data_IF_975932438732
#
_entry.id   IF_975932438732
#
_cell.length_a   1.000
_cell.length_b   1.000
_cell.length_c   1.000
_cell.angle_alpha   90.00
_cell.angle_beta   90.00
_cell.angle_gamma   90.00
#
_symmetry.space_group_name_H-M   'P 1'
#
loop_
_entity.id
_entity.type
_entity.pdbx_description
1 polymer ?
#
# COMPACT_ATOMS: atom_id res chain seq x y z
N UNK A 1 20.19 -8.00 23.81
CA UNK A 1 18.50 -8.06 23.43
C UNK A 1 18.00 -6.44 22.31
N UNK A 2 17.51 -7.20 20.99
CA UNK A 2 17.02 -6.01 20.49
C UNK A 2 15.86 -5.41 20.95
N UNK A 3 15.25 -4.41 21.22
CA UNK A 3 14.42 -4.66 21.31
C UNK A 3 13.24 -4.09 20.20
N UNK A 4 12.90 -4.73 19.02
CA UNK A 4 11.46 -4.41 18.21
C UNK A 4 10.63 -3.62 18.86
N UNK A 5 10.89 -2.36 18.48
CA UNK A 5 10.12 -1.37 18.78
C UNK A 5 9.12 -1.02 17.27
N UNK A 6 7.49 -1.67 17.24
CA UNK A 6 7.06 -1.69 16.02
C UNK A 6 6.36 -0.59 16.13
N UNK A 7 6.57 0.15 15.41
CA UNK A 7 5.86 1.43 14.69
C UNK A 7 4.55 1.09 14.31
N UNK A 8 3.34 1.77 15.35
CA UNK A 8 2.39 2.05 14.99
C UNK A 8 1.79 2.06 13.41
N UNK A 9 1.27 1.08 12.79
CA UNK A 9 0.50 1.17 11.28
C UNK A 9 -0.23 2.19 11.31
N UNK A 10 -0.20 3.12 10.49
CA UNK A 10 -1.44 3.90 9.95
C UNK A 10 -2.13 3.68 9.24
N UNK A 11 -3.78 3.71 9.55
CA UNK A 11 -4.44 2.79 9.12
C UNK A 11 -5.28 4.62 8.42
N UNK A 12 -5.94 4.68 7.11
CA UNK A 12 -6.47 5.43 6.69
C UNK A 12 -7.24 5.57 5.59
N UNK A 13 -8.66 5.91 5.26
CA UNK A 13 -9.30 5.64 3.97
C UNK A 13 -9.05 7.11 3.03
N UNK A 14 -9.08 6.64 1.79
CA UNK A 14 -9.40 7.47 0.47
C UNK A 14 -10.55 6.78 -0.90
N UNK A 15 -10.60 8.23 -1.23
CA UNK A 15 -11.39 7.50 -2.06
C UNK A 15 -10.34 7.27 -3.64
N UNK A 16 -11.28 5.89 -3.92
CA UNK A 16 -10.61 5.35 -4.96
C UNK A 16 -9.21 6.19 -6.23
N UNK A 17 -10.22 7.39 -6.40
CA UNK A 17 -9.48 8.49 -7.60
C UNK A 17 -8.21 8.83 -6.38
N UNK A 18 -7.86 8.41 -5.26
CA UNK A 18 -7.14 9.22 -4.51
C UNK A 18 -5.69 8.45 -4.38
N UNK A 19 -5.88 6.62 -4.49
CA UNK A 19 -4.87 6.09 -3.81
C UNK A 19 -3.38 6.27 -4.95
N UNK A 20 -2.44 5.52 -4.72
CA UNK A 20 -1.17 5.99 -5.57
C UNK A 20 -0.51 4.39 -5.72
N UNK A 21 0.02 4.34 -6.73
CA UNK A 21 0.85 3.19 -6.73
C UNK A 21 1.84 2.82 -5.27
N UNK A 22 1.93 1.48 -5.52
CA UNK A 22 2.69 1.22 -3.51
C UNK A 22 2.00 1.68 -2.10
N UNK A 23 0.89 2.19 -2.73
CA UNK A 23 -0.15 1.92 -1.14
C UNK A 23 -0.36 0.23 -1.08
N UNK A 24 -0.92 0.08 -0.02
CA UNK A 24 -1.58 -0.82 0.20
C UNK A 24 -2.51 -0.97 1.15
N UNK A 25 -3.53 -1.51 -0.06
CA UNK A 25 -5.53 -1.74 0.25
C UNK A 25 -5.18 -3.03 1.15
N UNK A 26 -5.37 -2.90 2.20
CA UNK A 26 -6.21 -3.94 3.98
C UNK A 26 -6.89 -4.77 3.06
N UNK A 27 -6.63 -5.93 3.50
CA UNK A 27 -7.17 -6.94 2.73
C UNK A 27 -6.71 -7.72 1.04
N UNK A 28 -6.45 -6.82 0.35
CA UNK A 28 -6.02 -6.62 -0.84
C UNK A 28 -4.33 -6.49 -1.05
N UNK A 29 -3.72 -5.88 -1.01
CA UNK A 29 -2.15 -6.09 -0.96
C UNK A 29 -1.44 -4.64 -1.58
N UNK A 30 -0.52 -4.90 -2.27
CA UNK A 30 0.23 -3.15 -2.37
C UNK A 30 -0.43 -3.12 -3.91
N UNK A 31 -0.72 -1.56 -4.38
CA UNK A 31 -1.05 -1.60 -5.65
C UNK A 31 0.34 -1.52 -6.84
N UNK A 32 0.16 -2.09 -7.57
CA UNK A 32 1.73 -2.02 -8.49
C UNK A 32 1.13 -1.08 -9.74
N UNK A 33 0.04 -1.13 -10.29
CA UNK A 33 -0.35 -0.44 -11.64
C UNK A 33 -1.95 0.12 -11.43
N UNK A 34 -2.48 0.87 -11.51
CA UNK A 34 -3.85 1.72 -11.71
C UNK A 34 -3.92 2.35 -13.09
N UNK A 35 -5.39 1.69 -13.65
CA UNK A 35 -5.90 1.95 -14.52
C UNK A 35 -6.96 2.44 -14.49
N UNK A 36 -7.13 3.89 -15.41
CA UNK A 36 -8.51 4.64 -15.05
C UNK A 36 -8.96 4.64 -16.42
N UNK A 37 -10.43 4.20 -16.64
CA UNK A 37 -11.78 3.73 -17.21
C UNK A 37 -12.97 4.69 -17.02
N UNK A 38 -13.64 5.26 -17.94
CA UNK A 38 -14.85 5.80 -17.97
C UNK A 38 -15.47 5.80 -16.68
N UNK A 39 -15.77 4.45 -16.73
CA UNK A 39 -17.09 3.59 -15.62
C UNK A 39 -16.20 3.04 -14.60
N UNK A 40 -14.89 2.94 -14.21
CA UNK A 40 -14.60 2.02 -13.42
C UNK A 40 -12.72 2.63 -12.99
N UNK A 41 -12.42 2.28 -12.08
CA UNK A 41 -10.78 2.02 -11.60
C UNK A 41 -10.49 0.56 -11.79
N UNK A 42 -9.30 0.46 -12.24
CA UNK A 42 -8.96 -1.10 -12.34
C UNK A 42 -7.38 -1.11 -11.73
N UNK A 43 -7.10 -1.72 -10.44
CA UNK A 43 -5.99 -2.30 -9.67
C UNK A 43 -5.07 -2.72 -9.90
N UNK A 44 -3.81 -3.14 -10.31
CA UNK A 44 -3.46 -4.27 -10.09
C UNK A 44 -2.86 -4.21 -9.18
N UNK A 45 -2.55 -5.81 -8.42
CA UNK A 45 -1.83 -5.68 -6.73
C UNK A 45 -1.56 -6.67 -7.01
N UNK A 46 -0.41 -6.73 -5.90
CA UNK A 46 0.29 -8.00 -5.18
C UNK A 46 -0.12 -8.54 -4.21
N UNK A 47 -0.58 -10.01 -4.56
CA UNK A 47 -1.44 -10.95 -3.67
C UNK A 47 -1.04 -12.30 -3.76
N UNK A 48 -0.79 -13.27 -2.50
CA UNK A 48 -0.28 -14.25 -2.32
C UNK A 48 0.99 -14.71 -3.49
N UNK A 49 1.73 -13.63 -3.87
CA UNK A 49 2.68 -13.53 -5.04
C UNK A 49 2.66 -13.55 -5.86
N UNK A 50 1.10 -13.39 -6.53
CA UNK A 50 0.68 -13.22 -7.47
C UNK A 50 -0.21 -11.65 -8.30
N UNK A 51 0.26 -11.51 -9.70
CA UNK A 51 -0.42 -10.04 -9.77
C UNK A 51 -1.79 -10.76 -9.61
N UNK A 52 -2.71 -9.81 -9.39
CA UNK A 52 -4.39 -9.68 -9.78
C UNK A 52 -4.93 -8.27 -9.80
N UNK A 53 -5.66 -8.47 -11.13
CA UNK A 53 -6.84 -7.26 -11.37
C UNK A 53 -7.82 -7.08 -10.63
N UNK A 54 -8.34 -5.93 -9.98
CA UNK A 54 -9.59 -5.74 -9.15
C UNK A 54 -10.24 -4.60 -9.58
N UNK A 55 -11.45 -4.31 -10.07
CA UNK A 55 -12.36 -3.42 -10.96
C UNK A 55 -13.14 -3.16 -9.54
N UNK A 56 -12.85 -1.50 -9.93
CA UNK A 56 -13.79 -0.92 -8.66
C UNK A 56 -14.81 -0.05 -8.95
N UNK A 57 -15.63 0.30 -8.92
CA UNK A 57 -17.00 1.66 -8.85
C UNK A 57 -15.87 3.20 -8.62
N UNK A 58 -15.97 4.23 -8.73
CA UNK A 58 -15.89 5.56 -9.29
C UNK A 58 -15.56 5.98 -7.81
N UNK A 59 -16.86 5.73 -6.93
CA UNK A 59 -16.53 6.23 -6.11
C UNK A 59 -16.67 5.02 -4.65
N UNK A 60 -15.64 4.40 -4.92
CA UNK A 60 -15.17 3.29 -4.15
C UNK A 60 -14.37 3.90 -3.15
N UNK A 61 -14.80 3.16 -1.70
CA UNK A 61 -14.08 4.28 -0.27
C UNK A 61 -12.80 3.26 0.06
N UNK A 62 -11.36 3.26 -0.06
CA UNK A 62 -10.51 1.79 0.19
C UNK A 62 -10.03 2.33 1.57
N UNK A 63 -9.87 1.16 2.42
CA UNK A 63 -8.63 1.22 3.66
C UNK A 63 -7.32 0.77 3.21
N UNK A 64 -6.32 1.84 3.29
CA UNK A 64 -5.43 1.86 3.26
C UNK A 64 -4.49 1.48 4.51
N UNK A 65 -3.19 0.54 4.69
CA UNK A 65 -2.71 0.61 5.72
C UNK A 65 -1.08 1.40 5.55
N UNK A 66 -0.63 2.01 6.21
CA UNK A 66 0.86 2.57 6.12
C UNK A 66 1.70 1.66 6.30
N UNK A 67 3.00 1.89 5.89
CA UNK A 67 3.78 0.99 6.26
C UNK A 67 5.35 1.29 6.30
N UNK A 68 5.54 2.22 6.89
CA UNK A 68 7.07 2.72 7.09
C UNK A 68 8.02 1.92 7.30
N UNK A 69 8.54 1.61 5.66
CA UNK A 69 9.99 1.10 5.88
C UNK A 69 10.73 1.93 6.17
N UNK A 70 11.02 2.04 7.55
CA UNK A 70 12.43 2.56 8.00
C UNK A 70 13.39 1.77 8.38
N UNK A 71 14.27 1.31 7.39
CA UNK A 71 15.55 0.44 7.79
C UNK A 71 16.35 1.42 8.28
N UNK A 72 16.36 1.42 9.69
CA UNK A 72 17.53 2.43 10.00
C UNK A 72 19.12 1.48 9.84
N UNK A 73 19.66 1.58 8.99
CA UNK A 73 21.29 1.07 8.58
C UNK A 73 22.02 2.16 9.13
N UNK A 74 22.41 1.83 10.72
CA UNK A 74 23.38 1.92 11.65
C UNK A 74 24.53 1.69 11.19
N UNK A 75 25.14 2.44 9.92
CA UNK A 75 26.25 2.62 9.57
C UNK A 75 26.96 2.75 10.74
N UNK A 76 27.31 2.18 11.31
CA UNK A 76 28.37 2.77 12.41
C UNK A 76 30.04 2.89 11.92
N UNK A 77 30.03 3.95 11.40
CA UNK A 77 31.51 4.81 11.12
C UNK A 77 31.72 5.34 12.57
N UNK A 78 33.06 4.51 12.87
CA UNK A 78 33.70 5.86 13.68
C UNK A 78 35.42 4.91 13.43
N UNK A 79 36.03 5.81 13.39
CA UNK A 79 37.78 5.69 13.21
C UNK A 79 38.15 4.96 14.29
#
# INVERSE_FOLDING_TARGET
MSNATSLPFEICTKVISEVKVGEVVANLGKILEIEEAPQAYCLVIERLGEKQVIKFERHTLLILIGTENVIQVDMGGNM
#
